data_IF_226065511979
#
_entry.id   IF_226065511979
#
_cell.length_a   1.000
_cell.length_b   1.000
_cell.length_c   1.000
_cell.angle_alpha   90.00
_cell.angle_beta   90.00
_cell.angle_gamma   90.00
#
_symmetry.space_group_name_H-M   'P 1'
#
loop_
_entity.id
_entity.type
_entity.pdbx_description
1 polymer ?
#
# COMPACT_ATOMS: atom_id res chain seq x y z
N UNK A 1 14.25 14.74 6.03
CA UNK A 1 14.22 16.08 6.87
C UNK A 1 15.67 16.60 6.50
N UNK A 2 15.62 17.77 6.58
CA UNK A 2 16.71 18.67 6.25
C UNK A 2 17.64 19.34 7.29
N UNK A 3 18.13 18.27 8.54
CA UNK A 3 18.46 18.35 10.09
C UNK A 3 20.20 17.80 9.16
N UNK A 4 20.69 18.53 10.51
CA UNK A 4 22.46 18.63 10.82
C UNK A 4 22.86 17.35 10.47
N UNK A 5 22.39 16.15 11.24
CA UNK A 5 23.32 14.80 10.66
C UNK A 5 22.68 14.37 9.68
N UNK A 6 21.49 14.64 9.30
CA UNK A 6 21.52 13.21 7.46
C UNK A 6 21.60 14.28 6.60
N UNK A 7 21.47 15.19 6.80
CA UNK A 7 21.25 16.85 5.28
C UNK A 7 22.70 17.79 5.14
N UNK A 8 22.69 18.46 6.75
CA UNK A 8 23.84 19.43 6.47
C UNK A 8 25.05 19.02 6.96
N UNK A 9 25.22 17.42 7.60
CA UNK A 9 27.12 16.98 7.76
C UNK A 9 27.25 16.61 6.00
N UNK A 10 26.38 15.92 5.06
CA UNK A 10 26.74 15.56 3.63
C UNK A 10 27.34 17.31 3.12
N UNK A 11 26.41 18.46 3.30
CA UNK A 11 26.96 19.80 3.14
C UNK A 11 28.24 20.27 2.78
N UNK A 12 29.20 19.88 4.33
CA UNK A 12 30.36 20.19 4.76
C UNK A 12 31.23 19.38 4.39
N UNK A 13 31.24 17.97 4.78
CA UNK A 13 31.78 16.75 5.04
C UNK A 13 32.78 16.96 3.62
N UNK A 14 34.76 16.96 3.99
CA UNK A 14 35.51 16.29 2.84
C UNK A 14 34.81 15.75 1.94
N UNK A 15 34.35 14.74 2.45
CA UNK A 15 34.14 13.31 1.43
C UNK A 15 32.80 12.89 1.63
N UNK A 16 31.67 12.87 0.71
CA UNK A 16 29.87 12.36 1.13
C UNK A 16 29.67 11.54 -0.48
N UNK A 17 29.24 10.08 0.40
CA UNK A 17 29.34 9.40 -0.44
C UNK A 17 27.49 8.49 0.70
N UNK A 18 27.38 7.68 -0.30
CA UNK A 18 26.28 6.65 -0.38
C UNK A 18 26.80 5.14 0.79
N UNK A 19 26.12 5.53 2.28
CA UNK A 19 27.09 3.70 2.69
C UNK A 19 26.07 2.46 1.66
N UNK A 20 26.04 1.00 1.80
CA UNK A 20 25.51 0.00 0.76
C UNK A 20 24.20 0.16 1.60
N UNK A 21 23.30 0.26 2.33
CA UNK A 21 21.96 0.17 2.78
C UNK A 21 21.77 1.05 2.07
N UNK A 22 21.79 2.72 2.08
CA UNK A 22 21.05 3.48 1.24
C UNK A 22 21.06 3.15 -0.29
N UNK A 23 22.30 2.48 -0.78
CA UNK A 23 22.55 2.30 -2.05
C UNK A 23 21.79 1.33 -2.58
N UNK A 24 21.44 0.14 -1.91
CA UNK A 24 20.52 -1.03 -1.54
C UNK A 24 18.95 -0.30 -1.74
N UNK A 25 18.57 0.46 -1.17
CA UNK A 25 17.28 1.33 -0.89
C UNK A 25 17.70 1.67 -2.55
N UNK A 26 18.01 2.76 -2.77
CA UNK A 26 18.07 3.43 -4.16
C UNK A 26 17.86 2.60 -4.68
N UNK A 27 18.78 1.39 -5.43
CA UNK A 27 18.64 0.64 -6.49
C UNK A 27 17.74 0.40 -6.64
N UNK A 28 16.58 -0.87 -5.28
CA UNK A 28 15.43 -1.25 -5.25
C UNK A 28 14.32 -0.58 -5.90
N UNK A 29 14.68 0.83 -5.55
CA UNK A 29 13.33 1.76 -5.24
C UNK A 29 13.23 2.10 -6.83
N UNK A 30 14.03 2.49 -7.02
CA UNK A 30 14.86 2.48 -9.05
C UNK A 30 14.20 1.70 -10.12
N UNK A 31 14.41 0.54 -9.30
CA UNK A 31 14.11 -0.64 -10.23
C UNK A 31 12.41 -1.20 -10.64
N UNK A 32 11.77 -0.12 -9.57
CA UNK A 32 10.35 -0.33 -9.48
C UNK A 32 9.46 1.02 -10.29
N UNK A 33 10.35 1.87 -9.68
CA UNK A 33 9.55 2.99 -10.55
C UNK A 33 9.92 3.66 -11.88
N UNK A 34 11.59 3.57 -12.17
CA UNK A 34 12.31 4.07 -13.47
C UNK A 34 12.23 2.70 -14.57
N UNK A 35 12.44 1.57 -14.41
CA UNK A 35 12.39 0.46 -14.99
C UNK A 35 11.58 -0.84 -14.69
N UNK A 36 10.09 -0.28 -14.64
CA UNK A 36 9.43 -1.80 -13.86
C UNK A 36 9.09 -2.79 -14.99
N UNK A 37 9.05 -4.10 -14.70
CA UNK A 37 8.55 -5.03 -15.84
C UNK A 37 6.89 -5.27 -15.64
N UNK A 38 6.67 -5.37 -16.15
CA UNK A 38 4.98 -5.26 -16.25
C UNK A 38 4.51 -6.33 -16.79
N UNK A 39 3.04 -7.08 -15.98
CA UNK A 39 2.30 -5.61 -15.29
C UNK A 39 3.06 -5.36 -13.77
N UNK A 40 2.65 -4.30 -13.73
CA UNK A 40 3.32 -3.72 -11.89
C UNK A 40 1.93 -3.62 -11.85
N UNK A 41 1.98 -4.19 -10.20
CA UNK A 41 0.51 -4.01 -8.83
C UNK A 41 1.23 -3.74 -8.47
N UNK A 42 0.73 -2.12 -7.66
CA UNK A 42 0.24 -1.41 -6.30
C UNK A 42 -0.17 -1.99 -5.27
N UNK A 43 -0.28 -2.12 -4.23
CA UNK A 43 -0.84 -2.44 -3.17
C UNK A 43 -0.42 -1.23 -2.27
N UNK A 44 -2.07 -0.54 -1.83
CA UNK A 44 -1.90 0.36 -0.77
C UNK A 44 -3.16 0.31 0.12
N UNK A 45 -2.75 0.18 1.33
CA UNK A 45 -3.42 0.36 2.59
C UNK A 45 -3.02 1.24 2.98
N UNK A 46 -4.32 1.57 4.28
CA UNK A 46 -4.27 2.69 5.43
C UNK A 46 -5.30 2.88 5.48
N UNK A 47 -5.80 3.92 6.66
CA UNK A 47 -6.92 4.55 7.55
C UNK A 47 -7.73 5.65 6.42
N UNK A 48 -6.53 6.45 5.95
CA UNK A 48 -6.43 8.08 5.38
C UNK A 48 -6.14 8.26 4.00
N UNK A 49 -7.05 8.73 3.31
CA UNK A 49 -6.36 8.96 1.22
C UNK A 49 -5.44 9.90 1.89
N UNK A 50 -5.95 11.04 2.34
CA UNK A 50 -5.16 12.40 2.98
C UNK A 50 -3.93 12.29 3.12
N UNK A 51 -3.14 11.00 4.09
CA UNK A 51 -1.81 11.01 4.58
C UNK A 51 -1.25 10.16 3.35
N UNK A 52 -2.13 9.77 2.41
CA UNK A 52 -1.36 8.36 1.01
C UNK A 52 -1.60 9.08 -0.07
N UNK A 53 -2.62 10.14 -0.27
CA UNK A 53 -2.69 10.94 -1.39
C UNK A 53 -1.59 11.07 -2.57
N UNK A 54 -0.48 11.82 -2.06
CA UNK A 54 0.71 11.48 -2.99
C UNK A 54 1.20 10.58 -3.79
N UNK A 55 0.91 9.23 -3.31
CA UNK A 55 1.78 7.95 -2.97
C UNK A 55 0.56 7.58 -4.03
N UNK A 56 -0.60 7.54 -4.12
CA UNK A 56 -1.91 6.61 -4.71
C UNK A 56 -1.84 7.80 -5.97
N UNK A 57 -1.53 9.20 -5.90
CA UNK A 57 -1.78 9.72 -7.75
C UNK A 57 -0.92 9.31 -8.13
N UNK A 58 0.70 9.46 -7.68
CA UNK A 58 2.02 9.24 -8.17
C UNK A 58 1.27 7.60 -8.98
N UNK A 59 1.15 6.61 -8.06
CA UNK A 59 1.26 4.86 -8.63
C UNK A 59 0.22 4.61 -9.15
N UNK A 60 -1.14 6.02 -9.28
CA UNK A 60 -1.93 5.36 -10.59
C UNK A 60 -1.66 5.87 -12.07
N UNK A 61 -0.36 6.41 -12.02
CA UNK A 61 -0.23 6.71 -12.91
C UNK A 61 1.32 6.13 -13.91
N UNK A 62 1.75 5.26 -13.47
CA UNK A 62 2.96 4.03 -13.15
C UNK A 62 2.62 2.70 -13.25
N UNK A 63 1.62 1.86 -12.53
CA UNK A 63 1.09 0.81 -12.27
C UNK A 63 -0.21 0.61 -13.16
N UNK A 64 -0.09 -0.95 -13.35
CA UNK A 64 -0.97 -1.48 -14.34
C UNK A 64 -2.75 -1.43 -13.23
N UNK A 65 -1.88 -2.10 -12.04
CA UNK A 65 -3.22 -2.19 -10.58
C UNK A 65 -2.71 -1.81 -9.83
N UNK A 66 -4.05 -0.79 -8.87
CA UNK A 66 -3.71 -0.31 -7.86
C UNK A 66 -4.80 -0.63 -7.04
N UNK A 67 -3.99 -2.05 -5.89
CA UNK A 67 -5.22 -2.45 -5.04
C UNK A 67 -5.08 -1.53 -3.73
N UNK A 68 -6.26 -1.09 -3.34
CA UNK A 68 -6.69 -0.52 -2.40
C UNK A 68 -6.85 -1.10 -1.11
N UNK A 69 -6.63 -1.00 0.15
CA UNK A 69 -7.46 -1.17 1.45
C UNK A 69 -7.44 -0.69 2.64
N UNK A 70 -8.41 -1.03 3.51
CA UNK A 70 -8.79 0.16 4.78
C UNK A 70 -9.19 1.01 4.41
N UNK A 71 -9.26 1.88 5.40
CA UNK A 71 -9.84 3.04 5.02
C UNK A 71 -9.97 4.28 3.70
N UNK A 72 -8.69 3.61 3.06
CA UNK A 72 -8.61 3.94 1.44
C UNK A 72 -9.91 3.23 1.08
N UNK A 73 -10.02 2.07 0.81
CA UNK A 73 -10.90 1.86 -0.08
C UNK A 73 -12.30 1.38 0.21
N UNK A 74 -12.69 2.13 1.94
CA UNK A 74 -14.04 2.41 2.04
C UNK A 74 -14.02 3.70 1.63
N UNK A 75 -13.28 4.55 1.83
CA UNK A 75 -13.67 5.98 0.93
C UNK A 75 -13.85 5.88 -0.65
N UNK A 76 -13.53 4.56 -1.07
CA UNK A 76 -13.09 4.51 -2.72
C UNK A 76 -14.77 3.59 -2.97
N UNK A 77 -15.30 2.87 -2.04
CA UNK A 77 -16.54 2.14 -1.87
C UNK A 77 -17.41 3.47 -1.68
N UNK A 78 -17.69 4.45 -0.64
CA UNK A 78 -18.82 4.81 -0.55
C UNK A 78 -18.37 6.21 -1.57
N UNK A 79 -17.54 6.56 -2.69
CA UNK A 79 -18.42 7.02 -4.16
C UNK A 79 -19.13 6.44 -5.11
N UNK A 80 -19.49 4.94 -4.55
CA UNK A 80 -20.22 4.80 -5.38
C UNK A 80 -22.00 4.53 -4.45
N UNK A 81 -22.19 5.38 -3.64
CA UNK A 81 -23.17 5.47 -3.10
C UNK A 81 -23.56 4.09 -2.55
N UNK A 82 -22.45 3.35 -2.18
CA UNK A 82 -22.54 1.79 -1.31
C UNK A 82 -22.75 1.92 0.16
N UNK A 83 -23.30 1.52 1.19
CA UNK A 83 -23.03 1.79 2.29
C UNK A 83 -21.87 1.16 3.11
N UNK A 84 -21.35 2.01 3.76
CA UNK A 84 -20.03 1.27 4.59
C UNK A 84 -20.00 1.89 5.71
N UNK A 85 -21.35 1.28 6.46
CA UNK A 85 -21.88 1.35 7.92
C UNK A 85 -20.99 2.64 8.77
N UNK A 86 -20.45 2.08 9.75
CA UNK A 86 -19.84 2.99 10.78
C UNK A 86 -18.06 2.39 10.36
N UNK A 87 -17.96 2.20 9.42
CA UNK A 87 -16.08 1.93 8.85
C UNK A 87 -16.01 3.44 8.26
N UNK A 88 -14.34 3.21 9.10
CA UNK A 88 -13.41 4.06 9.00
C UNK A 88 -13.31 4.65 7.65
N UNK A 89 -13.40 6.08 7.03
CA UNK A 89 -13.10 6.51 5.96
C UNK A 89 -13.51 8.39 5.94
N UNK A 90 -12.66 8.81 4.90
CA UNK A 90 -12.82 10.35 4.84
C UNK A 90 -13.70 10.94 4.13
N UNK A 91 -14.88 11.44 4.70
CA UNK A 91 -15.49 12.77 3.79
C UNK A 91 -15.45 13.24 2.84
N UNK A 92 -14.58 14.33 3.25
CA UNK A 92 -14.05 15.32 3.12
C UNK A 92 -12.68 14.45 1.51
N UNK A 93 -12.54 13.67 0.97
CA UNK A 93 -12.00 13.05 0.23
C UNK A 93 -12.79 12.28 -0.48
N UNK A 94 -14.17 12.11 -0.90
CA UNK A 94 -14.70 11.26 -1.56
C UNK A 94 -14.65 11.76 -3.39
N UNK A 95 -14.75 13.16 -3.46
CA UNK A 95 -14.53 13.73 -4.46
C UNK A 95 -12.92 13.05 -5.10
N UNK A 96 -11.79 13.16 -4.67
CA UNK A 96 -10.73 12.56 -4.87
C UNK A 96 -10.44 11.24 -5.21
N UNK A 97 -11.04 10.70 -4.18
CA UNK A 97 -11.21 8.92 -4.31
C UNK A 97 -11.85 8.91 -5.79
N UNK A 98 -13.20 9.22 -6.29
CA UNK A 98 -13.86 9.21 -7.45
C UNK A 98 -13.02 9.80 -8.48
N UNK A 99 -12.26 10.76 -8.56
CA UNK A 99 -11.06 11.25 -9.86
C UNK A 99 -10.27 10.24 -9.42
N UNK A 100 -9.76 9.48 -8.90
CA UNK A 100 -9.03 8.27 -8.85
C UNK A 100 -9.08 6.93 -9.63
N UNK A 101 -10.60 6.48 -8.99
CA UNK A 101 -11.45 5.58 -9.54
C UNK A 101 -11.89 5.80 -11.36
N UNK A 102 -12.02 6.77 -11.48
CA UNK A 102 -12.77 7.06 -12.78
C UNK A 102 -11.46 7.20 -13.75
N UNK A 103 -10.75 7.06 -13.36
CA UNK A 103 -9.13 6.89 -14.65
C UNK A 103 -9.06 7.93 -15.65
N UNK A 104 -8.26 8.29 -16.44
CA UNK A 104 -8.06 8.76 -17.49
C UNK A 104 -7.53 7.43 -18.03
N UNK A 105 -7.04 7.72 -20.03
CA UNK A 105 -6.32 6.96 -20.59
C UNK A 105 -4.89 6.79 -19.82
N UNK A 106 -5.04 5.69 -19.98
CA UNK A 106 -3.46 5.51 -19.26
C UNK A 106 -2.82 5.45 -17.85
N UNK A 107 -4.51 5.67 -17.14
CA UNK A 107 -4.20 5.18 -15.35
C UNK A 107 -4.29 3.76 -14.99
N UNK A 108 -4.12 3.22 -13.84
CA UNK A 108 -4.43 2.22 -12.91
C UNK A 108 -5.06 1.58 -13.30
N UNK A 109 -5.75 0.82 -13.16
CA UNK A 109 -7.16 -0.15 -13.07
C UNK A 109 -6.93 -0.04 -11.01
N UNK A 110 -8.22 0.41 -10.90
CA UNK A 110 -8.41 0.52 -9.13
C UNK A 110 -9.41 -0.85 -9.16
N UNK A 111 -9.47 -2.31 -8.87
CA UNK A 111 -10.35 -3.09 -8.78
C UNK A 111 -11.02 -2.94 -6.99
N UNK A 112 -12.14 -2.53 -7.28
CA UNK A 112 -12.73 -2.44 -6.08
C UNK A 112 -13.11 -3.74 -5.03
N UNK A 113 -13.29 -4.04 -3.82
CA UNK A 113 -14.21 -5.35 -2.92
C UNK A 113 -15.27 -5.49 -3.47
N UNK A 114 -15.83 -7.14 -4.06
CA UNK A 114 -17.05 -7.77 -4.12
C UNK A 114 -17.58 -8.45 -3.05
N UNK A 115 -16.65 -8.52 -2.27
CA UNK A 115 -17.66 -8.72 -0.28
C UNK A 115 -15.76 -8.05 0.49
N UNK A 116 -16.60 -8.07 1.98
CA UNK A 116 -16.07 -7.72 2.81
C UNK A 116 -16.13 -8.90 4.05
N UNK A 117 -15.45 -8.63 5.21
CA UNK A 117 -15.83 -9.23 6.54
C UNK A 117 -16.04 -7.80 7.21
N UNK A 118 -16.99 -8.06 7.76
CA UNK A 118 -17.72 -6.80 8.92
C UNK A 118 -17.79 -7.48 9.96
N UNK A 119 -18.23 -6.78 11.36
CA UNK A 119 -18.13 -6.67 12.68
C UNK A 119 -18.75 -5.34 13.35
N UNK A 120 -19.57 -5.82 13.94
CA UNK A 120 -20.47 -4.80 15.28
C UNK A 120 -19.43 -3.77 15.88
N UNK A 121 -18.18 -4.52 16.71
CA UNK A 121 -17.10 -3.90 17.22
C UNK A 121 -15.91 -4.60 16.67
N UNK A 122 -14.40 -3.18 16.72
CA UNK A 122 -13.34 -3.18 16.18
C UNK A 122 -12.53 -4.14 17.55
N UNK A 123 -12.74 -5.16 17.82
CA UNK A 123 -12.45 -5.95 19.27
C UNK A 123 -11.99 -7.30 18.68
N UNK A 124 -10.81 -7.83 19.65
CA UNK A 124 -10.43 -9.20 19.13
C UNK A 124 -11.78 -10.12 19.45
N UNK A 125 -13.03 -9.88 20.38
CA UNK A 125 -14.07 -10.83 20.53
C UNK A 125 -15.58 -9.89 19.12
N UNK A 126 -14.60 -9.50 18.29
CA UNK A 126 -16.01 -9.16 17.42
C UNK A 126 -16.30 -10.11 16.59
N UNK A 127 -17.24 -10.36 16.01
CA UNK A 127 -17.87 -11.74 15.32
C UNK A 127 -17.71 -11.09 14.02
N UNK A 128 -16.74 -11.65 13.44
CA UNK A 128 -16.44 -11.69 12.04
C UNK A 128 -17.89 -12.31 10.75
N UNK A 129 -18.36 -11.45 9.85
CA UNK A 129 -19.53 -12.22 8.76
C UNK A 129 -18.94 -11.10 7.64
N UNK A 130 -18.92 -12.77 6.51
CA UNK A 130 -18.98 -11.92 5.30
C UNK A 130 -19.97 -11.96 4.41
N UNK A 131 -20.00 -10.52 3.98
CA UNK A 131 -21.16 -10.08 3.29
C UNK A 131 -21.17 -9.22 1.71
N UNK A 132 -21.65 -9.29 0.69
CA UNK A 132 -20.99 -8.90 -0.29
C UNK A 132 -21.19 -6.84 0.06
N UNK A 133 -20.77 -6.66 -0.66
CA UNK A 133 -20.46 -4.94 -0.04
C UNK A 133 -22.01 -4.23 -0.95
N UNK A 134 -22.45 -4.77 -0.93
CA UNK A 134 -24.21 -4.16 -1.11
C UNK A 134 -24.92 -4.33 -0.16
N UNK A 135 -24.72 -5.04 1.10
CA UNK A 135 -25.40 -5.97 1.97
C UNK A 135 -24.99 -5.07 3.75
N UNK A 136 -24.32 -4.05 3.76
CA UNK A 136 -23.03 -3.40 4.66
C UNK A 136 -24.73 -3.16 5.19
N UNK A 137 -24.54 -3.02 6.78
CA UNK A 137 -25.24 -2.20 7.28
C UNK A 137 -25.63 -1.45 8.67
N UNK A 138 -25.99 -0.32 8.78
CA UNK A 138 -25.50 0.60 9.49
C UNK A 138 -24.81 0.89 10.26
N UNK A 139 -24.65 -0.03 11.14
CA UNK A 139 -23.83 -0.37 12.46
C UNK A 139 -23.02 -1.36 12.40
N UNK A 140 -22.57 -1.63 11.09
CA UNK A 140 -21.23 -1.99 10.98
C UNK A 140 -20.49 -1.56 10.39
N UNK A 141 -18.82 -2.31 10.99
CA UNK A 141 -17.57 -2.18 10.42
C UNK A 141 -17.01 -2.70 9.38
N UNK A 142 -16.41 -2.15 8.42
CA UNK A 142 -15.78 -2.80 7.11
C UNK A 142 -14.06 -3.40 8.35
N UNK A 143 -13.78 -4.59 8.14
CA UNK A 143 -12.54 -5.01 9.17
C UNK A 143 -11.52 -5.45 7.71
N UNK A 144 -12.20 -6.34 6.71
CA UNK A 144 -11.41 -7.09 6.01
C UNK A 144 -11.90 -7.03 4.65
N UNK A 145 -11.05 -7.26 3.63
CA UNK A 145 -11.90 -7.96 2.65
C UNK A 145 -12.23 -9.22 2.69
N UNK A 146 -12.86 -9.59 2.04
CA UNK A 146 -13.94 -11.11 2.03
C UNK A 146 -12.90 -11.89 0.86
N UNK A 147 -13.39 -13.25 1.33
CA UNK A 147 -12.66 -14.20 0.35
C UNK A 147 -12.72 -14.22 -1.21
N UNK A 148 -14.13 -13.54 -1.84
CA UNK A 148 -13.80 -13.45 -3.34
C UNK A 148 -12.94 -12.15 -3.89
N UNK A 149 -12.71 -10.96 -2.73
CA UNK A 149 -12.09 -10.16 -2.99
C UNK A 149 -10.67 -10.57 -3.11
N UNK A 150 -9.99 -11.68 -2.05
CA UNK A 150 -8.90 -12.10 -1.67
C UNK A 150 -8.35 -13.04 -2.83
N UNK A 151 -9.45 -13.75 -3.24
CA UNK A 151 -9.03 -14.74 -4.41
C UNK A 151 -8.70 -13.42 -6.00
N UNK A 152 -9.86 -12.54 -5.83
CA UNK A 152 -9.55 -11.63 -7.12
C UNK A 152 -8.14 -10.92 -6.98
N UNK A 153 -7.72 -10.59 -5.80
CA UNK A 153 -6.69 -10.26 -5.84
C UNK A 153 -5.74 -10.77 -5.65
N UNK A 154 -5.30 -12.24 -5.59
CA UNK A 154 -4.19 -12.72 -5.57
C UNK A 154 -4.16 -13.29 -6.90
N UNK A 155 -5.00 -13.49 -7.88
CA UNK A 155 -5.13 -13.58 -9.22
C UNK A 155 -4.18 -12.50 -9.90
N UNK A 156 -4.68 -11.02 -9.41
CA UNK A 156 -4.07 -10.08 -10.16
C UNK A 156 -2.56 -9.85 -9.90
N UNK A 157 -2.04 -10.02 -8.49
CA UNK A 157 -0.82 -10.18 -7.88
C UNK A 157 0.08 -11.43 -8.59
N UNK A 158 -0.81 -12.76 -9.02
CA UNK A 158 0.17 -13.73 -9.45
C UNK A 158 0.41 -13.42 -10.87
N UNK A 159 -0.05 -12.67 -11.52
CA UNK A 159 0.41 -12.20 -12.76
C UNK A 159 1.51 -11.21 -12.77
N UNK A 160 1.41 -10.49 -11.41
CA UNK A 160 2.23 -9.32 -11.45
C UNK A 160 3.70 -9.66 -11.94
N UNK A 161 4.82 -9.07 -12.35
CA UNK A 161 5.90 -8.94 -13.08
C UNK A 161 6.80 -7.68 -11.76
N UNK A 162 6.19 -6.93 -11.33
CA UNK A 162 6.75 -6.12 -10.62
C UNK A 162 5.49 -5.82 -9.14
N UNK A 163 5.84 -5.90 -8.22
CA UNK A 163 4.49 -5.42 -6.83
C UNK A 163 5.39 -4.43 -5.98
N UNK A 164 4.76 -3.32 -5.67
CA UNK A 164 4.79 -2.63 -4.25
C UNK A 164 3.70 -2.76 -3.12
N UNK A 165 4.21 -2.79 -2.23
CA UNK A 165 3.46 -2.80 -1.15
C UNK A 165 3.83 -2.07 0.17
N UNK A 166 2.49 -1.41 0.39
CA UNK A 166 2.64 -0.46 1.72
C UNK A 166 1.56 -0.56 2.00
N UNK A 167 0.82 -1.25 3.11
CA UNK A 167 0.23 -1.35 3.81
C UNK A 167 -0.99 -2.70 3.51
N UNK A 168 -1.62 -3.23 4.96
CA UNK A 168 -2.57 -4.71 5.10
C UNK A 168 -3.76 -4.16 4.58
N UNK A 169 -4.31 -4.73 3.91
CA UNK A 169 -5.97 -4.62 3.30
C UNK A 169 -6.98 -4.48 4.51
N UNK A 170 -6.53 -5.28 5.40
CA UNK A 170 -7.85 -5.17 6.61
C UNK A 170 -7.10 -5.47 7.92
N UNK A 171 -7.58 -5.71 9.48
CA UNK A 171 -7.47 -5.13 10.34
C UNK A 171 -6.64 -6.49 11.17
N UNK A 172 -5.58 -6.77 10.68
CA UNK A 172 -4.68 -8.20 10.84
C UNK A 172 -4.31 -8.32 12.29
N UNK A 173 -4.39 -7.61 12.87
CA UNK A 173 -4.09 -7.78 14.02
C UNK A 173 -4.85 -8.65 14.97
N UNK A 174 -6.35 -8.85 14.29
CA UNK A 174 -6.91 -9.80 14.85
C UNK A 174 -7.37 -10.34 14.03
N UNK A 175 -7.10 -12.23 14.59
CA UNK A 175 -6.92 -12.76 13.51
C UNK A 175 -8.18 -13.40 12.47
N UNK A 176 -9.76 -13.11 13.14
CA UNK A 176 -10.50 -13.12 12.39
C UNK A 176 -10.92 -12.21 11.14
N UNK A 177 -10.41 -11.31 11.16
CA UNK A 177 -9.99 -10.11 10.30
C UNK A 177 -8.54 -9.86 10.01
N UNK A 178 -8.25 -10.97 9.44
CA UNK A 178 -6.86 -11.02 8.91
C UNK A 178 -6.74 -11.99 7.90
N UNK A 179 -7.33 -12.57 7.47
CA UNK A 179 -7.65 -13.38 5.62
C UNK A 179 -7.53 -12.88 4.86
N UNK A 180 -7.72 -11.43 4.33
CA UNK A 180 -7.18 -10.72 3.20
C UNK A 180 -6.20 -10.32 3.33
N UNK A 181 -5.58 -10.07 4.46
CA UNK A 181 -4.30 -9.78 4.33
C UNK A 181 -3.18 -10.68 4.44
N UNK A 182 -3.38 -12.09 4.81
CA UNK A 182 -2.98 -13.18 4.86
C UNK A 182 -3.04 -13.84 3.16
N UNK A 183 -4.00 -13.92 2.36
CA UNK A 183 -4.03 -13.95 1.21
C UNK A 183 -3.57 -13.48 0.08
N UNK A 184 -3.06 -12.02 0.55
CA UNK A 184 -2.07 -11.35 -0.32
C UNK A 184 -0.67 -11.10 0.09
N UNK A 185 -0.81 -11.78 1.58
CA UNK A 185 0.91 -12.42 1.64
C UNK A 185 1.36 -12.98 0.81
N UNK A 186 0.59 -14.44 0.68
CA UNK A 186 0.67 -15.78 0.70
C UNK A 186 0.95 -15.64 -1.00
N UNK A 187 -0.25 -14.72 -2.15
CA UNK A 187 -0.12 -14.59 -3.18
C UNK A 187 1.31 -13.76 -3.55
N UNK A 188 1.66 -12.79 -2.91
CA UNK A 188 2.98 -12.09 -3.22
C UNK A 188 4.29 -13.19 -2.91
N UNK A 189 4.48 -14.14 -1.54
CA UNK A 189 5.16 -14.99 -1.69
C UNK A 189 5.44 -16.19 -2.71
N UNK A 190 4.42 -16.49 -3.22
CA UNK A 190 4.31 -17.56 -4.13
C UNK A 190 4.38 -16.87 -5.92
N UNK A 191 4.62 -15.34 -6.02
CA UNK A 191 4.74 -14.65 -6.88
C UNK A 191 5.91 -14.54 -7.62
N UNK A 192 6.43 -15.02 -9.00
CA UNK A 192 7.50 -14.92 -9.54
C UNK A 192 8.38 -12.95 -9.45
N UNK A 193 7.61 -12.36 -9.10
CA UNK A 193 7.31 -10.81 -9.62
C UNK A 193 8.63 -9.95 -8.70
N UNK A 194 9.21 -9.38 -9.08
CA UNK A 194 10.01 -8.52 -8.54
C UNK A 194 9.22 -7.78 -7.22
N UNK A 195 9.37 -8.19 -6.14
CA UNK A 195 8.42 -7.45 -4.74
C UNK A 195 9.63 -6.66 -4.08
N UNK A 196 8.77 -5.05 -3.52
CA UNK A 196 9.24 -4.35 -2.83
C UNK A 196 7.82 -3.88 -1.68
N UNK A 197 8.23 -4.10 -0.79
CA UNK A 197 7.98 -3.77 0.42
C UNK A 197 8.28 -3.08 1.38
N UNK A 198 7.35 -2.07 2.18
CA UNK A 198 8.05 -0.78 2.72
C UNK A 198 6.91 -0.52 3.78
N UNK A 199 6.98 0.30 5.02
CA UNK A 199 6.10 0.95 6.13
C UNK A 199 5.85 -0.23 6.99
N UNK A 200 6.09 0.16 8.31
CA UNK A 200 5.52 -0.14 9.59
C UNK A 200 4.59 -1.31 9.79
N UNK A 201 3.50 -1.04 9.36
CA UNK A 201 2.22 -1.88 9.35
C UNK A 201 2.41 -3.18 8.51
N UNK A 202 3.03 -2.83 7.27
CA UNK A 202 3.77 -4.02 5.98
C UNK A 202 3.94 -4.99 6.65
N UNK A 203 5.31 -4.16 7.30
CA UNK A 203 6.21 -4.70 8.01
C UNK A 203 6.00 -6.28 9.04
N UNK A 204 5.04 -5.36 9.70
CA UNK A 204 4.35 -6.47 11.34
C UNK A 204 3.65 -7.69 10.30
N UNK A 205 2.82 -7.30 8.99
CA UNK A 205 2.44 -8.17 8.14
C UNK A 205 3.04 -9.11 7.68
N UNK A 206 4.31 -8.60 7.07
CA UNK A 206 5.32 -9.95 6.62
C UNK A 206 5.84 -10.84 8.03
N UNK A 207 6.50 -10.21 9.01
CA UNK A 207 6.93 -10.80 10.26
C UNK A 207 5.77 -11.90 10.81
N UNK A 208 4.21 -11.60 10.81
CA UNK A 208 3.28 -12.44 11.21
C UNK A 208 3.12 -13.68 9.80
N UNK A 209 3.30 -13.47 8.89
CA UNK A 209 3.02 -14.38 8.13
C UNK A 209 3.99 -15.22 7.72
N UNK A 210 5.14 -14.94 7.97
CA UNK A 210 6.95 -15.61 7.79
C UNK A 210 7.12 -15.17 6.53
N UNK A 211 6.36 -14.66 5.66
CA UNK A 211 7.15 -14.06 4.45
C UNK A 211 8.43 -13.47 4.14
N UNK A 212 9.23 -13.17 5.32
CA UNK A 212 10.40 -12.26 4.92
C UNK A 212 11.63 -12.61 3.70
N UNK A 213 11.78 -13.80 3.69
CA UNK A 213 12.82 -14.56 2.92
C UNK A 213 12.02 -14.15 1.47
N UNK A 214 10.50 -14.37 1.59
CA UNK A 214 9.81 -14.52 -0.33
C UNK A 214 9.67 -13.18 -0.48
N UNK A 215 10.26 -11.92 -0.28
CA UNK A 215 10.26 -10.23 -0.28
C UNK A 215 11.40 -10.33 -1.15
N UNK A 216 11.57 -9.64 -2.29
CA UNK A 216 12.86 -9.42 -3.15
C UNK A 216 13.54 -8.12 -2.32
N UNK A 217 13.11 -7.31 -1.69
CA UNK A 217 13.47 -6.08 -0.86
C UNK A 217 12.49 -5.39 -0.03
N UNK A 218 12.80 -5.72 1.11
CA UNK A 218 12.37 -5.09 2.59
C UNK A 218 12.90 -3.45 2.76
N UNK A 219 12.13 -2.11 2.31
CA UNK A 219 12.23 -1.10 2.61
C UNK A 219 12.79 -0.83 3.89
N UNK A 220 13.79 0.01 4.84
CA UNK A 220 13.93 0.00 6.15
C UNK A 220 13.23 1.52 6.00
N UNK A 221 13.34 2.45 4.77
CA UNK A 221 13.74 4.03 5.07
C UNK A 221 11.82 3.98 5.20
N UNK A 222 11.01 3.65 6.02
CA UNK A 222 9.39 4.41 6.35
C UNK A 222 8.82 4.99 5.97
N UNK A 223 8.88 5.97 6.52
CA UNK A 223 8.11 7.56 6.16
C UNK A 223 8.44 7.91 4.55
N UNK A 224 10.15 7.87 4.50
CA UNK A 224 10.65 7.88 3.22
C UNK A 224 10.77 7.56 2.44
N UNK A 225 10.63 5.88 2.42
CA UNK A 225 9.93 5.24 1.32
C UNK A 225 8.75 5.50 0.63
N UNK A 226 8.00 6.34 1.67
CA UNK A 226 6.43 7.04 1.08
C UNK A 226 6.51 8.16 0.56
N UNK A 227 7.25 8.91 0.91
CA UNK A 227 7.59 10.39 -0.07
C UNK A 227 8.29 9.54 -0.88
N UNK A 228 9.32 9.20 -1.23
CA UNK A 228 10.41 8.74 -2.69
C UNK A 228 9.04 8.19 -3.52
N UNK A 229 8.21 6.78 -3.31
CA UNK A 229 6.95 6.62 -4.01
C UNK A 229 6.23 7.65 -4.41
N UNK A 230 5.62 9.24 -3.74
CA UNK A 230 5.16 9.41 -4.07
C UNK A 230 5.85 10.83 -4.79
N UNK A 231 6.51 10.38 -5.57
CA UNK A 231 7.79 11.34 -6.13
C UNK A 231 8.28 12.58 -5.72
N UNK A 232 8.59 12.47 -4.00
CA UNK A 232 9.52 13.47 -3.78
C UNK A 232 10.94 13.03 -3.55
N UNK A 233 11.44 14.14 -4.03
CA UNK A 233 13.56 13.98 -3.95
C UNK A 233 13.65 14.18 -2.18
N UNK A 234 14.07 13.28 -2.28
CA UNK A 234 14.80 12.86 -0.57
C UNK A 234 15.78 14.02 -0.70
N UNK A 235 15.56 14.54 0.37
CA UNK A 235 16.97 15.90 0.57
C UNK A 235 18.14 15.65 0.55
N UNK A 236 18.59 14.64 1.35
CA UNK A 236 19.82 13.59 1.50
C UNK A 236 20.39 12.97 0.32
N UNK A 237 19.49 12.29 -0.16
CA UNK A 237 19.67 12.05 -1.93
C UNK A 237 19.83 13.37 -2.83
N UNK A 238 19.25 14.45 -2.99
CA UNK A 238 19.25 15.36 -3.76
C UNK A 238 20.60 16.25 -3.35
N UNK A 239 21.34 16.20 -2.04
CA UNK A 239 22.52 17.21 -1.35
C UNK A 239 23.70 15.81 -2.06
N UNK A 240 22.94 14.73 -2.05
CA UNK A 240 24.68 13.90 -2.94
C UNK A 240 25.08 13.37 -3.81
N UNK A 241 23.49 13.98 -4.83
CA UNK A 241 24.07 13.71 -6.13
C UNK A 241 24.47 15.28 -6.44
N UNK A 242 24.17 16.97 -6.06
CA UNK A 242 24.81 17.67 -5.79
C UNK A 242 26.37 18.07 -5.59
N UNK A 243 26.91 16.70 -5.30
CA UNK A 243 28.40 16.69 -4.10
C UNK A 243 29.20 15.81 -5.18
N UNK A 244 28.10 14.59 -6.01
CA UNK A 244 28.66 13.95 -6.33
C UNK A 244 29.26 14.28 -8.30
#
# INVERSE_FOLDING_TARGET
RKQASTFGVIKFAPIACTGPLLRSEIDALNKVLQEPKRPIVAIVGGSKVSTKLAVLKKLSTIVDYLIVGGGIANTCIATKDINIGKSLYERNMLDTAAALLEGRDNQAMIPLPVDVVVSDVLSGDGKARIKAIEDIQDDELILDIGPATANNFSKIISQASTILWNGPLGVFEFDQFSEGTRAVCEAIAESNSFSVAGGGDTLAAIEKYGISDDISYISTGGGAFLEFLGGKILPSIEMLQKRA
#
